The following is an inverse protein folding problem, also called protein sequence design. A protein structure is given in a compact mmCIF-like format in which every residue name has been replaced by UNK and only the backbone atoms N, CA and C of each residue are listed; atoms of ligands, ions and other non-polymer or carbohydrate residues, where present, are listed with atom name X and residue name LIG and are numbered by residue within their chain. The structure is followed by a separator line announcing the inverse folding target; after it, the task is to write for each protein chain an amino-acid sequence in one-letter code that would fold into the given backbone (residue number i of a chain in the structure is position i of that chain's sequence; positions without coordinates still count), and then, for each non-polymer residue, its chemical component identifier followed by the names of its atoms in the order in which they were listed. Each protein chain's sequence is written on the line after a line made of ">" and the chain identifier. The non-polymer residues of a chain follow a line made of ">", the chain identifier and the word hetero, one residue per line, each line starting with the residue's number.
data_IF_094857503484
#
_entry.id   IF_094857503484
#
_cell.length_a   1.000
_cell.length_b   1.000
_cell.length_c   1.000
_cell.angle_alpha   90.00
_cell.angle_beta   90.00
_cell.angle_gamma   90.00
#
_symmetry.space_group_name_H-M   'P 1'
#
loop_
_entity.id
_entity.type
_entity.pdbx_description
1 polymer ?
#
# COMPACT_ATOMS: atom_id res chain seq x y z
N UNK A 1 47.59 17.95 -9.30
CA UNK A 1 46.62 17.77 -7.62
C UNK A 1 45.67 18.82 -6.79
N UNK A 2 44.88 19.29 -8.63
CA UNK A 2 43.27 20.07 -8.40
C UNK A 2 42.76 19.48 -8.77
N UNK A 3 42.59 18.47 -10.06
CA UNK A 3 41.60 17.84 -10.10
C UNK A 3 40.23 17.25 -9.44
N UNK A 4 40.64 16.30 -8.57
CA UNK A 4 40.07 15.22 -8.16
C UNK A 4 38.76 16.07 -6.47
N UNK A 5 38.85 16.91 -6.35
CA UNK A 5 38.75 17.37 -5.70
C UNK A 5 37.30 18.16 -5.48
N UNK A 6 37.52 18.95 -6.95
CA UNK A 6 35.97 19.49 -7.67
C UNK A 6 35.07 18.47 -8.00
N UNK A 7 35.30 17.50 -8.50
CA UNK A 7 34.68 15.97 -8.67
C UNK A 7 33.73 15.65 -8.00
N UNK A 8 34.50 15.50 -6.56
CA UNK A 8 33.78 14.99 -5.29
C UNK A 8 32.86 15.80 -4.78
N UNK A 9 33.05 17.39 -5.15
CA UNK A 9 31.93 18.31 -4.35
C UNK A 9 30.73 18.49 -5.48
N UNK A 10 30.86 18.19 -6.35
CA UNK A 10 29.81 18.32 -8.14
C UNK A 10 29.20 17.03 -7.46
N UNK A 11 29.47 16.16 -7.02
CA UNK A 11 28.75 15.11 -6.83
C UNK A 11 27.75 14.94 -5.35
N UNK A 12 28.73 15.63 -4.74
CA UNK A 12 27.63 15.63 -3.02
C UNK A 12 27.02 16.83 -3.70
N UNK A 13 26.93 17.86 -3.97
CA UNK A 13 26.29 18.77 -4.47
C UNK A 13 24.81 18.53 -5.17
N UNK A 14 24.91 17.28 -6.40
CA UNK A 14 23.96 16.76 -7.17
C UNK A 14 23.40 15.90 -6.37
N UNK A 15 23.76 14.80 -5.19
CA UNK A 15 23.13 13.91 -4.57
C UNK A 15 22.45 14.94 -3.21
N UNK A 16 22.56 16.32 -2.67
CA UNK A 16 21.88 16.85 -1.89
C UNK A 16 20.63 17.44 -2.84
N UNK A 17 20.87 18.06 -3.87
CA UNK A 17 20.09 18.47 -5.01
C UNK A 17 18.96 17.61 -5.44
N UNK A 18 19.07 16.04 -5.65
CA UNK A 18 18.40 15.34 -6.23
C UNK A 18 17.51 14.92 -5.23
N UNK A 19 18.25 14.54 -3.59
CA UNK A 19 17.35 14.10 -2.23
C UNK A 19 16.44 15.78 -2.24
N UNK A 20 16.59 16.72 -2.72
CA UNK A 20 15.75 18.11 -2.17
C UNK A 20 14.91 17.84 -2.81
N UNK A 21 14.63 17.65 -4.29
CA UNK A 21 13.77 17.29 -5.07
C UNK A 21 12.50 16.36 -5.03
N UNK A 22 13.59 14.85 -4.52
CA UNK A 22 12.80 13.93 -4.03
C UNK A 22 11.67 14.06 -2.99
N UNK A 23 12.44 15.12 -2.53
CA UNK A 23 11.29 15.58 -0.91
C UNK A 23 10.48 16.33 -1.59
N UNK A 24 10.82 17.13 -2.06
CA UNK A 24 9.52 18.10 -2.77
C UNK A 24 8.56 18.30 -3.72
N UNK A 25 9.46 17.30 -4.33
CA UNK A 25 8.15 16.23 -5.56
C UNK A 25 6.76 15.17 -4.11
N UNK A 26 7.64 14.55 -3.83
CA UNK A 26 6.94 13.95 -2.70
C UNK A 26 5.55 14.57 -1.83
N UNK A 27 6.52 16.04 -1.51
CA UNK A 27 5.31 16.72 -0.50
C UNK A 27 4.51 17.14 -1.31
N UNK A 28 4.47 17.72 -2.73
CA UNK A 28 3.51 18.55 -3.76
C UNK A 28 2.60 17.16 -3.89
N UNK A 29 3.19 16.03 -4.49
CA UNK A 29 2.15 15.08 -5.03
C UNK A 29 1.43 14.58 -3.91
N UNK A 30 2.02 14.48 -2.57
CA UNK A 30 0.73 13.88 -1.08
C UNK A 30 -0.36 15.43 -1.08
N UNK A 31 0.21 16.74 -1.29
CA UNK A 31 -0.36 17.90 -1.45
C UNK A 31 -1.44 18.51 -2.45
N UNK A 32 -1.26 17.51 -3.70
CA UNK A 32 -2.68 18.12 -4.76
C UNK A 32 -3.33 15.94 -4.71
N UNK A 33 -2.65 15.29 -4.20
CA UNK A 33 -3.85 14.03 -4.07
C UNK A 33 -4.75 14.19 -2.85
N UNK A 34 -4.11 15.19 -2.14
CA UNK A 34 -4.95 15.37 -0.88
C UNK A 34 -6.32 16.21 -0.70
N UNK A 35 -6.56 16.85 -2.31
CA UNK A 35 -6.92 18.52 -2.19
C UNK A 35 -8.53 17.19 -2.59
N UNK A 36 -8.52 16.22 -3.22
CA UNK A 36 -9.78 16.23 -3.76
C UNK A 36 -11.12 15.09 -2.54
N UNK A 37 -9.94 14.82 -2.00
CA UNK A 37 -10.84 14.01 -1.00
C UNK A 37 -11.04 14.85 0.26
N UNK A 38 -10.17 16.28 0.40
CA UNK A 38 -10.57 17.21 1.28
C UNK A 38 -11.50 18.07 1.15
N UNK A 39 -12.28 17.92 1.13
CA UNK A 39 -13.69 18.63 1.25
C UNK A 39 -15.03 17.94 1.59
N UNK A 40 -14.84 16.80 2.33
CA UNK A 40 -15.77 16.08 3.11
C UNK A 40 -15.20 16.16 4.38
N UNK A 41 -14.51 16.23 5.48
CA UNK A 41 -13.70 16.04 6.58
C UNK A 41 -12.63 16.81 6.85
N UNK A 42 -12.91 18.29 7.33
CA UNK A 42 -11.85 18.76 8.63
C UNK A 42 -10.88 18.56 8.34
N UNK A 43 -9.61 19.68 8.37
CA UNK A 43 -8.67 20.20 8.67
C UNK A 43 -7.84 19.34 9.94
N UNK A 44 -6.46 19.07 9.87
CA UNK A 44 -5.96 19.66 11.19
C UNK A 44 -4.48 18.88 10.37
N UNK A 45 -2.86 19.67 11.07
CA UNK A 45 -1.91 18.60 10.51
C UNK A 45 -1.44 17.39 10.93
N UNK A 46 -2.52 16.75 12.16
CA UNK A 46 -2.54 15.23 12.37
C UNK A 46 -3.49 14.56 11.61
N UNK A 47 -4.28 15.36 11.21
CA UNK A 47 -5.45 15.06 9.90
C UNK A 47 -4.68 13.91 8.95
N UNK A 48 -3.63 14.84 7.99
CA UNK A 48 -2.89 14.35 7.07
C UNK A 48 -2.13 13.03 7.09
N UNK A 49 -1.86 12.52 8.42
CA UNK A 49 -1.61 11.11 8.77
C UNK A 49 -2.44 9.93 9.28
N UNK A 50 -3.72 10.90 9.80
CA UNK A 50 -4.70 9.58 10.12
C UNK A 50 -5.54 9.27 9.07
N UNK A 51 -5.93 10.59 8.28
CA UNK A 51 -7.22 10.05 7.05
C UNK A 51 -6.78 8.64 6.39
N UNK A 52 -5.16 8.61 6.08
CA UNK A 52 -5.67 7.45 5.00
C UNK A 52 -5.29 5.83 5.65
N UNK A 53 -4.56 5.98 7.23
CA UNK A 53 -5.28 4.96 8.05
C UNK A 53 -6.47 4.53 8.35
N UNK A 54 -7.15 5.45 8.31
CA UNK A 54 -8.47 5.43 8.81
C UNK A 54 -9.12 4.90 7.08
N UNK A 55 -8.82 5.23 6.02
CA UNK A 55 -9.46 4.80 4.75
C UNK A 55 -8.46 3.56 4.77
N UNK A 56 -7.18 3.01 5.17
CA UNK A 56 -7.01 1.67 4.92
C UNK A 56 -7.74 0.76 5.76
N UNK A 57 -8.16 1.21 6.80
CA UNK A 57 -8.87 -0.03 7.78
C UNK A 57 -10.21 0.03 7.23
N UNK A 58 -11.20 0.85 6.85
CA UNK A 58 -12.16 1.23 6.55
C UNK A 58 -11.98 0.35 5.20
N UNK A 59 -11.42 0.85 4.13
CA UNK A 59 -11.47 -0.17 2.94
C UNK A 59 -11.21 -1.44 3.46
N UNK A 60 -10.32 -2.35 4.44
CA UNK A 60 -10.09 -3.63 4.71
C UNK A 60 -11.03 -4.01 5.41
N UNK A 61 -12.28 -3.16 6.05
CA UNK A 61 -13.27 -3.65 6.74
C UNK A 61 -14.17 -4.33 5.92
N UNK A 62 -14.64 -3.26 4.68
CA UNK A 62 -15.50 -3.75 3.42
C UNK A 62 -14.76 -4.59 2.93
N UNK A 63 -13.78 -4.80 2.12
CA UNK A 63 -12.81 -5.75 1.85
C UNK A 63 -13.54 -6.77 2.49
N UNK A 64 -12.81 -7.25 3.39
CA UNK A 64 -13.20 -8.54 4.13
C UNK A 64 -14.49 -9.05 4.38
N UNK A 65 -15.64 -7.99 4.39
CA UNK A 65 -16.94 -8.44 4.53
C UNK A 65 -17.52 -8.90 3.04
N UNK A 66 -17.05 -8.26 1.97
CA UNK A 66 -17.70 -8.28 0.76
C UNK A 66 -16.53 -9.61 0.16
N UNK A 67 -15.40 -9.60 0.54
CA UNK A 67 -14.47 -11.19 -0.30
C UNK A 67 -15.51 -12.48 0.62
N UNK A 68 -16.11 -12.16 2.12
CA UNK A 68 -16.43 -13.43 2.37
C UNK A 68 -18.30 -13.45 1.93
N UNK A 69 -18.57 -12.67 1.42
CA UNK A 69 -20.10 -12.73 1.23
C UNK A 69 -20.38 -12.73 -0.49
N UNK A 70 -18.86 -13.00 -1.04
CA UNK A 70 -18.85 -13.59 -2.72
C UNK A 70 -19.18 -15.11 -2.58
N UNK A 71 -20.28 -15.42 -3.10
CA UNK A 71 -20.74 -16.38 -3.43
C UNK A 71 -19.98 -17.66 -3.98
N UNK A 72 -20.23 -18.66 -3.07
CA UNK A 72 -19.46 -20.01 -3.52
C UNK A 72 -19.36 -20.77 -5.11
N UNK A 73 -20.66 -20.12 -5.13
CA UNK A 73 -21.13 -20.87 -6.46
C UNK A 73 -20.16 -20.21 -7.77
N UNK A 74 -19.82 -19.22 -8.07
CA UNK A 74 -19.44 -18.25 -8.81
C UNK A 74 -17.68 -19.01 -9.11
N UNK A 75 -16.98 -18.74 -10.07
CA UNK A 75 -15.68 -19.12 -9.89
C UNK A 75 -14.83 -18.06 -9.65
N UNK A 76 -13.87 -18.02 -8.91
CA UNK A 76 -13.33 -16.37 -7.79
C UNK A 76 -12.58 -15.66 -8.77
N UNK A 77 -12.15 -16.36 -10.06
CA UNK A 77 -11.60 -15.57 -10.82
C UNK A 77 -12.51 -14.72 -11.61
N UNK A 78 -13.74 -15.28 -11.88
CA UNK A 78 -14.71 -15.02 -12.46
C UNK A 78 -15.00 -13.11 -11.77
N UNK A 79 -15.73 -13.75 -10.99
CA UNK A 79 -15.87 -12.56 -9.40
C UNK A 79 -14.59 -11.05 -10.03
N UNK A 80 -13.05 -11.99 -9.37
CA UNK A 80 -12.03 -10.85 -9.40
C UNK A 80 -12.27 -9.92 -10.70
N UNK A 81 -12.40 -10.60 -11.70
CA UNK A 81 -12.34 -10.25 -12.85
C UNK A 81 -13.29 -8.97 -13.30
N UNK A 82 -14.51 -8.91 -12.76
CA UNK A 82 -15.09 -8.02 -12.49
C UNK A 82 -15.07 -6.80 -12.01
N UNK A 83 -14.49 -7.52 -10.46
CA UNK A 83 -14.00 -6.54 -8.80
C UNK A 83 -13.00 -5.87 -9.75
N UNK A 84 -11.89 -5.94 -10.79
CA UNK A 84 -10.62 -5.31 -11.01
C UNK A 84 -11.14 -4.44 -12.10
N UNK A 85 -12.17 -4.92 -13.20
CA UNK A 85 -12.96 -4.16 -14.17
C UNK A 85 -13.78 -2.83 -13.09
N UNK A 86 -13.93 -2.89 -12.20
CA UNK A 86 -14.91 -1.70 -11.53
C UNK A 86 -13.83 -0.83 -10.78
N UNK A 87 -12.75 -1.33 -10.59
CA UNK A 87 -11.42 -0.79 -9.94
C UNK A 87 -10.53 0.04 -11.10
N UNK A 88 -10.87 -0.35 -12.14
CA UNK A 88 -9.87 -0.06 -13.14
C UNK A 88 -11.06 1.32 -14.04
N UNK A 89 -12.11 1.02 -13.93
CA UNK A 89 -12.89 2.08 -14.32
C UNK A 89 -13.04 3.69 -13.39
N UNK A 90 -13.20 3.04 -11.94
CA UNK A 90 -12.95 4.19 -11.02
C UNK A 90 -11.21 4.87 -10.95
N UNK A 91 -10.13 4.08 -11.62
CA UNK A 91 -8.94 4.57 -11.17
C UNK A 91 -8.84 5.61 -12.44
N UNK A 92 -9.35 5.37 -13.59
CA UNK A 92 -9.66 6.17 -14.62
C UNK A 92 -10.33 7.48 -14.41
N UNK A 93 -11.48 7.30 -13.70
CA UNK A 93 -12.03 8.37 -13.24
C UNK A 93 -11.42 9.24 -12.55
N UNK A 94 -10.70 8.73 -11.60
CA UNK A 94 -10.03 9.45 -10.45
C UNK A 94 -8.91 10.12 -11.43
N UNK A 95 -8.00 9.53 -12.28
CA UNK A 95 -6.94 10.20 -12.99
C UNK A 95 -7.77 11.47 -13.66
N UNK A 96 -8.75 11.48 -14.25
CA UNK A 96 -9.36 12.61 -14.87
C UNK A 96 -9.72 13.67 -13.69
N UNK A 97 -10.35 13.17 -12.44
CA UNK A 97 -10.16 14.17 -11.67
C UNK A 97 -9.48 15.03 -10.75
N UNK A 98 -8.27 14.04 -10.95
CA UNK A 98 -7.00 14.66 -10.16
C UNK A 98 -6.17 15.35 -10.81
N UNK A 99 -5.90 14.46 -12.23
CA UNK A 99 -4.73 14.84 -13.12
C UNK A 99 -4.63 16.44 -13.96
N UNK A 100 -3.29 17.05 -13.89
CA UNK A 100 -3.17 17.77 -13.96
C UNK A 100 -2.56 17.52 -15.58
N UNK A 101 -2.53 16.13 -15.99
CA UNK A 101 -1.94 15.74 -17.43
C UNK A 101 -2.88 15.32 -18.33
N UNK A 102 -3.03 16.08 -19.87
CA UNK A 102 -4.03 15.95 -20.30
C UNK A 102 -4.49 14.41 -20.98
N UNK A 103 -3.25 13.79 -20.76
CA UNK A 103 -2.94 12.37 -21.85
C UNK A 103 -2.81 10.93 -21.06
N UNK A 104 -3.64 10.16 -20.94
CA UNK A 104 -3.34 8.72 -20.16
C UNK A 104 -2.06 8.37 -20.87
N UNK A 105 -2.05 7.91 -21.98
CA UNK A 105 -1.23 7.34 -22.52
C UNK A 105 0.20 7.70 -22.46
N UNK A 106 0.41 8.92 -22.05
CA UNK A 106 2.25 9.54 -21.37
C UNK A 106 2.09 8.97 -20.48
N UNK A 107 1.38 9.11 -19.24
CA UNK A 107 1.70 8.27 -18.10
C UNK A 107 1.92 6.78 -18.00
N UNK A 108 0.69 6.18 -18.83
CA UNK A 108 1.17 4.46 -19.46
C UNK A 108 2.52 4.34 -20.05
N UNK A 109 3.18 5.20 -20.56
CA UNK A 109 4.44 4.96 -21.06
C UNK A 109 5.74 5.08 -19.69
N UNK A 110 5.26 5.75 -18.52
CA UNK A 110 6.17 5.72 -17.67
C UNK A 110 6.07 4.49 -17.01
N UNK A 111 4.80 3.34 -16.95
CA UNK A 111 4.41 2.97 -16.02
C UNK A 111 5.83 1.49 -16.26
N UNK A 112 6.22 0.91 -14.85
CA UNK A 112 7.16 0.32 -15.28
C UNK A 112 7.06 -1.46 -15.02
N UNK A 113 8.12 -2.31 -14.84
CA UNK A 113 7.85 -3.74 -14.20
C UNK A 113 7.07 -3.89 -13.11
N UNK A 114 7.46 -2.58 -11.98
CA UNK A 114 6.93 -2.44 -10.46
C UNK A 114 5.15 -2.48 -10.70
N UNK A 115 4.53 -2.02 -11.65
CA UNK A 115 3.27 -2.09 -11.57
C UNK A 115 2.44 -3.20 -12.23
N UNK A 116 3.12 -4.11 -12.83
CA UNK A 116 2.88 -5.09 -13.27
C UNK A 116 3.02 -6.73 -12.28
N UNK A 117 3.73 -6.21 -11.34
CA UNK A 117 4.27 -7.25 -10.03
C UNK A 117 3.27 -7.51 -9.06
N UNK A 118 2.90 -5.72 -8.99
CA UNK A 118 2.24 -5.17 -8.22
C UNK A 118 0.40 -5.54 -8.49
N UNK A 119 0.06 -5.99 -9.69
CA UNK A 119 -1.32 -6.37 -10.04
C UNK A 119 -1.07 -7.56 -10.05
N UNK A 120 0.07 -8.47 -9.95
CA UNK A 120 0.21 -9.94 -10.02
C UNK A 120 -0.24 -10.57 -8.86
N UNK A 121 0.41 -9.75 -7.51
CA UNK A 121 0.50 -9.44 -5.97
C UNK A 121 -0.82 -9.08 -5.63
N UNK A 122 -1.49 -7.98 -5.91
CA UNK A 122 -3.26 -8.30 -5.70
C UNK A 122 -3.91 -8.98 -6.11
N UNK A 123 -3.87 -9.49 -6.91
CA UNK A 123 -4.55 -10.95 -7.70
C UNK A 123 -4.32 -12.48 -6.87
N UNK A 124 -3.15 -12.43 -6.28
CA UNK A 124 -2.89 -13.34 -5.49
C UNK A 124 -3.32 -12.87 -4.02
N UNK A 125 -3.48 -12.22 -3.79
CA UNK A 125 -3.74 -11.80 -2.24
C UNK A 125 -5.21 -11.99 -2.30
N UNK A 126 -6.13 -10.89 -3.35
CA UNK A 126 -7.03 -11.64 -3.07
C UNK A 126 -8.05 -12.89 -3.91
N UNK A 127 -7.43 -13.57 -4.31
CA UNK A 127 -7.68 -15.15 -4.69
C UNK A 127 -7.49 -15.75 -2.97
N UNK A 128 -6.60 -15.64 -2.43
CA UNK A 128 -5.72 -16.18 -1.03
C UNK A 128 -7.11 -15.82 -0.26
N UNK A 129 -7.71 -14.32 -0.15
CA UNK A 129 -8.46 -14.05 0.97
C UNK A 129 -9.72 -14.67 0.82
N UNK A 130 -10.13 -14.44 -0.24
CA UNK A 130 -11.55 -15.65 -0.60
C UNK A 130 -11.63 -17.02 -0.75
N UNK A 131 -10.25 -17.98 -0.49
CA UNK A 131 -10.43 -18.98 -0.91
C UNK A 131 -9.89 -19.22 0.98
N UNK A 132 -9.77 -18.60 1.82
CA UNK A 132 -9.74 -18.56 3.08
C UNK A 132 -11.19 -18.76 3.73
N UNK A 133 -11.93 -17.42 3.11
CA UNK A 133 -13.36 -17.63 3.58
C UNK A 133 -14.42 -18.53 2.93
N UNK A 134 -13.97 -19.28 1.71
CA UNK A 134 -14.26 -20.39 1.05
C UNK A 134 -14.11 -21.28 2.25
N UNK A 135 -13.08 -21.71 3.33
CA UNK A 135 -12.69 -22.70 3.62
C UNK A 135 -13.72 -22.58 5.29
N UNK A 136 -14.32 -21.28 5.22
CA UNK A 136 -15.17 -21.25 6.50
C UNK A 136 -14.64 -20.69 7.67
N UNK A 137 -13.70 -19.76 7.39
CA UNK A 137 -13.08 -18.69 8.34
C UNK A 137 -14.11 -18.09 8.50
N UNK A 138 -13.97 -17.63 9.68
CA UNK A 138 -14.42 -16.11 10.39
C UNK A 138 -13.68 -14.82 10.30
N UNK A 139 -14.08 -14.04 9.33
CA UNK A 139 -13.66 -12.71 9.06
C UNK A 139 -12.43 -12.18 10.50
N UNK A 140 -13.17 -11.74 11.60
CA UNK A 140 -11.71 -11.43 12.44
C UNK A 140 -10.72 -12.49 12.42
N UNK A 141 -10.64 -14.01 12.30
CA UNK A 141 -9.77 -14.60 12.79
C UNK A 141 -8.57 -14.97 11.24
N UNK A 142 -9.28 -15.25 10.03
CA UNK A 142 -8.70 -14.71 8.77
C UNK A 142 -7.98 -13.58 8.71
N UNK A 143 -8.41 -12.51 8.70
CA UNK A 143 -7.83 -11.18 8.71
C UNK A 143 -6.97 -10.71 9.61
N UNK A 144 -7.11 -11.11 10.79
CA UNK A 144 -6.19 -11.29 12.21
C UNK A 144 -4.77 -11.71 12.04
N UNK A 145 -4.90 -13.27 11.46
CA UNK A 145 -3.89 -13.92 11.33
C UNK A 145 -3.16 -13.77 10.03
N UNK A 146 -3.84 -13.28 9.27
CA UNK A 146 -3.09 -12.73 8.10
C UNK A 146 -2.26 -11.82 8.03
N UNK A 147 -3.37 -10.51 8.89
CA UNK A 147 -1.89 -8.77 8.94
C UNK A 147 -1.12 -9.68 9.91
N UNK A 148 -1.23 -10.50 11.10
CA UNK A 148 -0.03 -10.31 11.39
C UNK A 148 1.66 -11.50 10.85
N UNK A 149 0.86 -12.35 10.27
CA UNK A 149 2.04 -12.85 9.51
C UNK A 149 2.68 -12.08 8.62
N UNK A 150 1.70 -11.24 8.15
CA UNK A 150 2.28 -10.31 7.06
C UNK A 150 3.16 -8.96 8.20
N UNK A 151 2.83 -8.78 8.91
CA UNK A 151 3.29 -7.88 9.32
C UNK A 151 4.79 -8.14 10.30
N UNK A 152 4.98 -9.54 10.15
CA UNK A 152 6.15 -10.60 10.76
C UNK A 152 6.98 -10.79 9.37
N UNK A 153 6.43 -10.93 8.43
CA UNK A 153 7.53 -11.18 6.91
C UNK A 153 7.87 -9.52 6.46
N UNK A 154 6.93 -8.62 6.78
CA UNK A 154 7.70 -7.69 6.37
C UNK A 154 8.52 -6.78 6.65
N UNK A 155 8.48 -6.98 8.24
CA UNK A 155 9.70 -7.04 9.09
C UNK A 155 10.96 -7.53 9.02
N UNK A 156 10.90 -8.91 8.80
CA UNK A 156 11.91 -9.55 7.89
C UNK A 156 12.72 -9.18 6.70
N UNK A 157 11.68 -8.47 5.83
CA UNK A 157 11.68 -8.01 4.54
C UNK A 157 12.10 -6.60 4.75
N UNK A 158 11.89 -5.81 5.39
CA UNK A 158 12.34 -4.66 6.21
C UNK A 158 14.04 -4.62 6.20
N UNK A 159 14.15 -5.55 7.30
CA UNK A 159 15.56 -5.96 7.25
C UNK A 159 16.51 -6.53 6.54
N UNK A 160 15.63 -7.17 5.37
CA UNK A 160 16.68 -7.88 5.12
C UNK A 160 17.05 -7.05 3.32
N UNK A 161 15.74 -6.67 2.81
CA UNK A 161 15.90 -5.95 1.38
C UNK A 161 16.26 -4.30 1.80
N UNK A 162 15.61 -3.52 3.01
CA UNK A 162 15.67 -1.61 3.07
C UNK A 162 16.55 -1.97 3.66
N UNK A 163 17.27 -2.84 4.79
CA UNK A 163 18.46 -2.63 5.91
C UNK A 163 18.07 -1.40 6.98
N UNK A 164 16.57 -1.52 6.97
CA UNK A 164 15.93 -1.14 8.12
C UNK A 164 16.54 -1.55 9.76
N UNK A 165 16.53 -0.50 10.60
CA UNK A 165 17.75 -1.08 11.64
C UNK A 165 16.09 -1.40 12.63
N UNK A 166 16.60 -3.03 12.49
CA UNK A 166 14.81 -3.22 13.72
C UNK A 166 15.42 -2.78 14.72
N UNK A 167 14.89 -2.33 15.80
CA UNK A 167 14.93 -2.00 17.26
C UNK A 167 14.47 -3.34 18.24
N UNK A 168 15.19 -3.58 19.11
CA UNK A 168 14.88 -4.53 20.38
C UNK A 168 13.27 -4.34 20.44
N UNK A 169 12.68 -2.96 20.72
CA UNK A 169 11.34 -3.00 21.03
C UNK A 169 10.35 -3.58 20.05
N UNK A 170 10.83 -3.52 18.39
CA UNK A 170 10.24 -3.80 17.45
C UNK A 170 10.01 -5.75 17.67
N UNK A 171 11.28 -6.41 18.38
CA UNK A 171 11.22 -7.48 17.90
C UNK A 171 10.18 -8.07 19.14
N UNK A 172 10.29 -7.04 20.25
CA UNK A 172 9.23 -7.57 21.81
C UNK A 172 8.24 -7.19 21.51
N UNK A 173 7.75 -6.59 20.09
CA UNK A 173 6.36 -6.15 20.21
C UNK A 173 5.47 -7.42 18.94
N UNK A 174 6.76 -7.44 18.10
CA UNK A 174 6.15 -8.91 17.40
C UNK A 174 5.42 -10.14 18.54
N UNK A 175 6.14 -10.65 19.09
CA UNK A 175 6.85 -11.30 20.08
C UNK A 175 4.97 -11.71 21.08
N UNK A 176 4.65 -10.08 21.46
CA UNK A 176 3.17 -10.24 21.83
C UNK A 176 2.76 -10.00 21.22
N UNK A 177 2.54 -9.37 19.88
CA UNK A 177 1.10 -9.35 18.60
C UNK A 177 1.01 -11.37 18.65
N UNK A 178 2.01 -12.10 18.59
CA UNK A 178 2.28 -13.62 18.35
C UNK A 178 1.48 -14.00 19.34
N UNK A 179 1.53 -14.02 20.81
CA UNK A 179 1.04 -14.38 21.70
C UNK A 179 -0.64 -13.99 22.05
N UNK A 180 -0.68 -12.52 21.68
CA UNK A 180 -2.05 -11.93 21.43
C UNK A 180 -2.91 -12.79 20.53
N UNK A 181 -2.56 -13.52 19.44
CA UNK A 181 -2.78 -14.21 18.32
C UNK A 181 -3.31 -15.58 19.24
N UNK A 182 -2.15 -16.02 19.91
CA UNK A 182 -2.52 -17.49 20.46
C UNK A 182 -3.69 -17.46 21.63
N UNK A 183 -3.89 -16.18 22.00
CA UNK A 183 -5.20 -16.15 22.88
C UNK A 183 -6.36 -16.38 22.33
N UNK A 184 -6.60 -15.23 20.95
CA UNK A 184 -7.68 -15.33 20.30
C UNK A 184 -7.99 -16.67 19.36
N UNK A 185 -6.95 -17.24 19.12
CA UNK A 185 -7.42 -18.47 18.57
C UNK A 185 -7.63 -19.57 18.96
N UNK A 186 -7.82 -19.67 20.45
CA UNK A 186 -8.65 -20.65 21.29
C UNK A 186 -9.59 -20.58 22.20
#
# INVERSE_FOLDING_TARGET
>A
MWHVGFAVLTLINIYGTLKKINKSVRVNTYRKQGFFLFAVFLGGTMWEIIWPILLVVGANTFYNICAKSTPNDINAFASLSITYFTAMILCIIMFFTTGSSPKLTTELAKANWTSVILGISILALEFGYVSIYRAGWKIGEASLIANIILACVLLFVGLLLYKEAVSLRQIVGMIICGFGLFLIGK
#
